data_IF_568664623479
#
_entry.id   IF_568664623479
#
_cell.length_a   1.000
_cell.length_b   1.000
_cell.length_c   1.000
_cell.angle_alpha   90.00
_cell.angle_beta   90.00
_cell.angle_gamma   90.00
#
_symmetry.space_group_name_H-M   'P 1'
#
loop_
_entity.id
_entity.type
_entity.pdbx_description
1 polymer ?
#
# COMPACT_ATOMS: atom_id res chain seq x y z
N UNK A 1 -12.46 14.98 25.94
CA UNK A 1 -12.06 16.18 25.01
C UNK A 1 -12.19 15.82 23.35
N UNK A 2 -12.48 16.45 22.71
CA UNK A 2 -12.47 16.74 21.49
C UNK A 2 -11.77 15.84 20.67
N UNK A 3 -12.13 14.53 19.97
CA UNK A 3 -11.57 13.90 19.14
C UNK A 3 -10.82 14.50 17.92
N UNK A 4 -9.23 15.17 18.04
CA UNK A 4 -8.46 15.44 17.16
C UNK A 4 -8.59 14.77 15.33
N UNK A 5 -8.97 13.93 14.98
CA UNK A 5 -9.41 13.53 14.07
C UNK A 5 -10.14 14.01 13.54
N UNK A 6 -11.22 14.19 14.07
CA UNK A 6 -12.51 15.06 13.88
C UNK A 6 -12.15 16.76 13.36
N UNK A 7 -10.99 17.26 13.83
CA UNK A 7 -11.04 18.48 13.52
C UNK A 7 -9.35 18.66 13.85
N UNK A 8 -8.83 17.99 12.20
CA UNK A 8 -7.62 18.24 11.45
C UNK A 8 -6.97 19.22 11.39
N UNK A 9 -6.10 20.20 11.61
CA UNK A 9 -5.11 21.13 11.03
C UNK A 9 -4.19 20.60 10.01
N UNK A 10 -3.41 21.49 9.06
CA UNK A 10 -2.58 21.79 8.27
C UNK A 10 -1.72 20.30 8.55
N UNK A 11 -1.32 20.78 9.68
CA UNK A 11 -0.54 19.80 10.19
C UNK A 11 -0.99 19.24 11.57
N UNK A 12 -1.12 17.67 11.21
CA UNK A 12 -2.01 16.71 12.42
C UNK A 12 -0.95 17.37 13.71
N UNK A 13 -1.49 16.75 14.74
CA UNK A 13 -0.84 17.07 16.16
C UNK A 13 -0.90 15.54 16.43
N UNK A 14 0.24 14.84 15.66
CA UNK A 14 -0.13 13.22 15.91
C UNK A 14 0.05 13.03 17.27
N UNK A 15 0.94 13.58 18.29
CA UNK A 15 1.30 12.84 19.80
C UNK A 15 -0.41 12.97 20.17
N UNK A 16 -1.32 14.10 20.08
CA UNK A 16 -2.21 13.78 20.23
C UNK A 16 -3.35 13.02 20.12
N UNK A 17 -2.89 12.68 19.17
CA UNK A 17 -3.86 10.90 18.35
C UNK A 17 -3.27 9.90 19.09
N UNK A 18 -4.29 8.63 19.28
CA UNK A 18 -4.85 7.97 20.12
C UNK A 18 -5.64 6.56 19.08
N UNK A 19 -5.17 5.61 19.66
CA UNK A 19 -6.10 4.65 18.62
C UNK A 19 -7.39 4.66 19.14
N UNK A 20 -8.36 4.74 20.04
CA UNK A 20 -9.37 4.81 20.55
C UNK A 20 -10.06 6.40 20.12
N UNK A 21 -9.32 7.26 18.83
CA UNK A 21 -9.95 8.64 18.76
C UNK A 21 -10.64 7.31 17.17
N UNK A 22 -9.70 6.74 16.27
CA UNK A 22 -10.27 6.13 15.48
C UNK A 22 -11.65 5.78 14.63
N UNK A 23 -12.32 4.90 15.83
CA UNK A 23 -13.72 4.25 15.30
C UNK A 23 -14.46 5.24 15.84
N UNK A 24 -14.56 6.44 16.03
CA UNK A 24 -15.53 7.50 16.16
C UNK A 24 -15.37 8.52 15.34
N UNK A 25 -13.62 8.85 15.38
CA UNK A 25 -13.52 9.75 13.80
C UNK A 25 -13.61 9.21 12.62
N UNK A 26 -13.60 8.17 11.72
CA UNK A 26 -13.80 7.33 10.53
C UNK A 26 -15.14 7.21 10.93
N UNK A 27 -16.48 6.57 12.00
CA UNK A 27 -17.05 6.43 11.52
C UNK A 27 -18.12 7.93 11.07
N UNK A 28 -18.01 8.58 12.31
CA UNK A 28 -18.27 10.30 11.93
C UNK A 28 -18.17 10.61 10.78
N UNK A 29 -16.90 11.20 10.09
CA UNK A 29 -16.72 11.19 8.73
C UNK A 29 -17.30 10.47 7.83
N UNK A 30 -17.81 9.00 7.55
CA UNK A 30 -18.14 8.27 6.88
C UNK A 30 -20.10 8.59 6.59
N UNK A 31 -20.49 8.66 7.89
CA UNK A 31 -21.80 9.07 8.06
C UNK A 31 -22.14 10.42 7.10
N UNK A 32 -20.82 11.63 7.79
CA UNK A 32 -20.78 13.08 7.33
C UNK A 32 -20.76 12.70 5.40
N UNK A 33 -20.05 12.17 5.46
CA UNK A 33 -19.69 11.64 3.20
C UNK A 33 -21.02 11.10 2.83
N UNK A 34 -21.40 10.50 3.26
CA UNK A 34 -22.91 9.35 3.17
C UNK A 34 -23.90 10.93 3.10
N UNK A 35 -24.25 11.26 3.77
CA UNK A 35 -25.26 12.68 3.72
C UNK A 35 -24.61 13.77 2.87
N UNK A 36 -23.49 13.94 2.52
CA UNK A 36 -23.28 15.12 1.74
C UNK A 36 -23.34 14.61 0.31
N UNK A 37 -23.10 12.99 -0.26
CA UNK A 37 -23.21 12.51 -1.36
C UNK A 37 -24.79 12.50 -1.54
N UNK A 38 -25.73 12.33 -0.59
CA UNK A 38 -27.14 12.26 -0.57
C UNK A 38 -27.70 13.63 -0.79
N UNK A 39 -27.06 14.70 -0.31
CA UNK A 39 -27.67 16.14 -0.49
C UNK A 39 -27.23 16.39 -2.04
N UNK A 40 -25.73 16.09 -2.38
CA UNK A 40 -25.54 16.43 -4.02
C UNK A 40 -26.83 16.29 -5.16
N UNK A 41 -27.73 15.35 -4.34
CA UNK A 41 -29.20 15.48 -5.26
C UNK A 41 -29.05 15.85 -6.31
N UNK A 42 -27.94 15.08 -7.63
CA UNK A 42 -28.11 15.29 -8.86
C UNK A 42 -29.18 15.15 -9.78
N UNK A 43 -29.88 16.68 -9.94
CA UNK A 43 -30.88 17.06 -10.56
C UNK A 43 -30.64 17.38 -11.98
N UNK A 44 -31.50 16.81 -13.17
CA UNK A 44 -30.75 17.46 -14.29
C UNK A 44 -30.83 19.28 -14.76
N UNK A 45 -31.04 19.89 -14.06
CA UNK A 45 -31.04 21.26 -14.13
C UNK A 45 -30.22 22.18 -14.31
N UNK A 46 -28.88 21.76 -13.63
CA UNK A 46 -27.76 22.44 -13.66
C UNK A 46 -26.53 21.76 -12.83
N UNK A 47 -25.95 20.93 -13.76
CA UNK A 47 -24.47 20.29 -13.70
C UNK A 47 -23.35 20.81 -14.11
N UNK A 48 -22.83 20.95 -13.44
CA UNK A 48 -21.67 22.44 -13.48
C UNK A 48 -20.54 21.72 -12.44
N UNK A 49 -19.20 21.94 -12.95
CA UNK A 49 -18.14 22.11 -12.29
C UNK A 49 -18.45 22.24 -10.49
N UNK A 50 -19.02 23.69 -10.20
CA UNK A 50 -18.92 23.92 -8.87
C UNK A 50 -20.25 23.57 -8.08
N UNK A 51 -21.24 22.89 -8.93
CA UNK A 51 -22.18 22.09 -8.54
C UNK A 51 -22.24 20.59 -7.91
N UNK A 52 -21.37 19.98 -9.02
CA UNK A 52 -20.93 18.79 -8.43
C UNK A 52 -19.87 18.22 -8.16
N UNK A 53 -18.44 18.63 -8.37
CA UNK A 53 -17.51 18.18 -8.16
C UNK A 53 -16.53 18.67 -7.03
N UNK A 54 -16.69 20.29 -7.11
CA UNK A 54 -16.16 21.05 -5.85
C UNK A 54 -16.89 20.32 -4.76
N UNK A 55 -17.85 20.09 -4.46
CA UNK A 55 -18.77 19.90 -3.12
C UNK A 55 -18.57 18.49 -3.17
N UNK A 56 -18.48 17.71 -4.04
CA UNK A 56 -18.35 15.98 -3.91
C UNK A 56 -16.42 16.14 -2.92
N UNK A 57 -15.74 16.79 -3.87
CA UNK A 57 -14.26 17.10 -3.58
C UNK A 57 -14.09 17.50 -2.06
N UNK A 58 -14.82 18.22 -2.04
CA UNK A 58 -15.03 18.99 -0.27
C UNK A 58 -15.73 18.13 0.83
N UNK A 59 -16.33 17.09 0.33
CA UNK A 59 -17.34 16.24 1.37
C UNK A 59 -16.30 15.20 1.58
N UNK A 60 -15.56 14.56 0.39
CA UNK A 60 -14.39 13.61 0.61
C UNK A 60 -13.34 13.90 1.20
N UNK A 61 -12.58 15.07 1.23
CA UNK A 61 -11.42 15.70 1.70
C UNK A 61 -11.59 15.15 3.12
N UNK A 62 -12.43 15.14 3.98
CA UNK A 62 -12.75 15.51 5.31
C UNK A 62 -12.08 13.72 5.92
N UNK A 63 -12.90 13.15 4.74
CA UNK A 63 -12.20 11.46 5.00
C UNK A 63 -11.21 11.21 4.77
N UNK A 64 -10.79 11.67 3.43
CA UNK A 64 -9.37 11.18 2.92
C UNK A 64 -8.77 11.37 3.84
N UNK A 65 -8.80 12.93 4.42
CA UNK A 65 -7.49 13.37 5.26
C UNK A 65 -7.36 12.86 6.64
N UNK A 66 -8.71 12.05 7.19
CA UNK A 66 -8.98 10.73 8.47
C UNK A 66 -7.79 10.18 8.40
N UNK A 67 -8.50 9.56 7.05
CA UNK A 67 -8.30 7.69 6.69
C UNK A 67 -6.62 7.77 6.34
N UNK A 68 -6.27 9.08 5.40
CA UNK A 68 -4.70 8.84 5.68
C UNK A 68 -3.72 9.25 6.89
N UNK A 69 -4.38 10.27 7.40
CA UNK A 69 -3.48 10.13 9.32
C UNK A 69 -3.34 9.09 9.69
N UNK A 70 -4.87 8.54 9.88
CA UNK A 70 -4.98 6.96 10.03
C UNK A 70 -4.31 5.71 9.78
N UNK A 71 -3.75 5.84 8.35
CA UNK A 71 -3.30 4.76 7.70
C UNK A 71 -1.74 5.13 7.69
N UNK A 72 -1.11 6.38 7.93
CA UNK A 72 0.78 7.01 8.17
C UNK A 72 0.64 5.81 9.49
N UNK A 73 -0.05 6.42 10.58
CA UNK A 73 -0.25 5.80 12.16
C UNK A 73 0.37 4.34 12.28
N UNK A 74 -0.56 3.64 11.33
CA UNK A 74 -0.79 2.44 11.18
C UNK A 74 0.77 1.94 11.06
N UNK A 75 1.18 2.37 9.74
CA UNK A 75 2.49 2.03 9.16
C UNK A 75 3.57 2.34 10.06
N UNK A 76 3.75 3.20 10.95
CA UNK A 76 4.98 3.86 11.92
C UNK A 76 4.56 3.64 13.05
N UNK A 77 3.78 3.72 13.87
CA UNK A 77 3.36 3.33 15.34
C UNK A 77 2.27 1.60 14.79
N UNK A 78 3.11 0.52 14.78
CA UNK A 78 1.80 -0.63 14.30
C UNK A 78 1.84 -1.55 15.93
N UNK A 79 1.11 -0.45 16.86
CA UNK A 79 1.09 -1.21 18.12
C UNK A 79 -0.30 -1.94 18.08
N UNK A 80 -0.48 -3.34 18.99
CA UNK A 80 -1.66 -3.94 18.83
C UNK A 80 -3.23 -3.01 18.74
N UNK A 81 -3.28 -1.90 19.66
CA UNK A 81 -4.40 -0.92 20.03
C UNK A 81 -4.73 -0.35 18.30
N UNK A 82 -3.66 0.01 18.18
CA UNK A 82 -3.49 0.65 16.19
C UNK A 82 -4.07 0.01 15.52
N UNK A 83 -3.50 -1.26 15.61
CA UNK A 83 -3.69 -2.35 14.07
C UNK A 83 -5.15 -2.98 14.79
N UNK A 84 -5.42 -2.99 15.44
CA UNK A 84 -7.31 -3.47 15.85
C UNK A 84 -8.30 -2.32 15.34
N UNK A 85 -7.66 -1.22 15.93
CA UNK A 85 -8.77 0.07 15.18
C UNK A 85 -9.05 0.04 13.59
N UNK A 86 -7.48 0.01 13.16
CA UNK A 86 -6.92 0.34 11.97
C UNK A 86 -7.79 -1.18 11.15
N UNK A 87 -8.49 -1.92 11.62
CA UNK A 87 -8.49 -3.17 11.19
C UNK A 87 -9.95 -3.32 11.24
N UNK A 88 -10.73 -2.94 12.23
CA UNK A 88 -11.75 -2.57 12.38
C UNK A 88 -12.56 -1.57 11.39
N UNK A 89 -12.06 -0.38 11.35
CA UNK A 89 -11.97 0.28 10.22
C UNK A 89 -12.13 0.20 8.70
N UNK A 90 -10.46 -0.31 8.50
CA UNK A 90 -10.55 -0.77 6.98
C UNK A 90 -11.51 -1.40 5.93
N UNK A 91 -12.41 -2.24 6.28
CA UNK A 91 -13.31 -2.61 5.70
C UNK A 91 -14.71 -2.04 5.12
N UNK A 92 -14.91 -1.23 6.24
CA UNK A 92 -15.90 -0.12 6.54
C UNK A 92 -15.44 1.17 5.10
N UNK A 93 -14.28 1.54 5.27
CA UNK A 93 -13.68 2.54 4.52
C UNK A 93 -13.66 2.03 2.87
N UNK A 94 -13.14 0.94 3.56
CA UNK A 94 -12.98 0.04 1.70
C UNK A 94 -14.76 0.16 1.12
N UNK A 95 -15.63 -0.26 1.49
CA UNK A 95 -16.80 -0.67 0.93
C UNK A 95 -17.20 0.88 0.60
N UNK A 96 -16.94 1.91 1.66
CA UNK A 96 -17.37 3.53 0.96
C UNK A 96 -17.01 3.77 -0.33
N UNK A 97 -15.51 3.74 -0.38
CA UNK A 97 -14.94 3.87 -1.45
C UNK A 97 -15.32 3.23 -2.88
N UNK A 98 -15.80 2.12 -2.46
CA UNK A 98 -16.01 1.07 -3.51
C UNK A 98 -17.60 1.03 -4.14
N UNK A 99 -18.41 2.09 -3.12
CA UNK A 99 -19.47 2.18 -3.03
C UNK A 99 -19.83 3.63 -4.30
N UNK A 100 -18.92 4.33 -3.79
CA UNK A 100 -18.29 5.97 -4.45
C UNK A 100 -18.05 5.65 -5.89
N UNK A 101 -17.07 4.86 -6.20
CA UNK A 101 -16.77 4.52 -7.31
C UNK A 101 -17.47 3.83 -8.23
N UNK A 102 -18.19 2.81 -7.95
CA UNK A 102 -19.35 2.58 -8.74
C UNK A 102 -20.85 2.75 -8.49
N UNK A 103 -20.62 4.52 -8.54
CA UNK A 103 -21.59 5.21 -8.29
C UNK A 103 -22.55 5.47 -9.87
N UNK A 104 -23.25 4.75 -10.66
CA UNK A 104 -23.41 5.03 -11.74
C UNK A 104 -24.21 6.70 -12.33
N UNK A 105 -24.73 7.07 -11.24
CA UNK A 105 -25.07 8.55 -11.06
C UNK A 105 -24.19 9.58 -11.22
N UNK A 106 -23.56 9.54 -10.58
CA UNK A 106 -21.52 10.05 -10.39
C UNK A 106 -20.81 10.23 -11.65
N UNK A 107 -20.70 8.62 -12.52
CA UNK A 107 -20.89 8.29 -13.72
C UNK A 107 -20.66 8.95 -14.87
N UNK A 108 -22.17 9.26 -14.81
CA UNK A 108 -22.96 9.79 -15.72
C UNK A 108 -22.78 11.48 -15.51
N UNK A 109 -23.02 11.63 -14.11
CA UNK A 109 -22.86 13.42 -13.99
C UNK A 109 -20.95 13.59 -14.79
N UNK A 110 -20.19 12.94 -14.37
CA UNK A 110 -18.84 13.47 -14.84
C UNK A 110 -19.10 13.04 -16.55
N UNK A 111 -19.68 12.19 -17.11
CA UNK A 111 -19.60 11.86 -18.25
C UNK A 111 -20.63 13.13 -19.25
N UNK A 112 -21.48 14.05 -18.43
CA UNK A 112 -22.16 14.67 -19.26
C UNK A 112 -20.96 16.08 -19.35
N UNK A 113 -20.50 16.47 -17.72
CA UNK A 113 -19.36 17.54 -17.34
C UNK A 113 -18.59 17.46 -18.71
N UNK A 114 -17.93 16.22 -18.77
CA UNK A 114 -17.07 16.10 -19.77
C UNK A 114 -17.36 16.59 -21.43
N UNK A 115 -18.53 16.15 -21.58
CA UNK A 115 -19.04 16.98 -23.16
C UNK A 115 -19.11 18.29 -22.68
N UNK A 116 -19.41 18.99 -22.01
CA UNK A 116 -19.68 20.62 -22.24
C UNK A 116 -18.55 21.07 -22.24
N UNK A 117 -17.67 20.55 -21.67
CA UNK A 117 -16.31 21.30 -21.72
C UNK A 117 -16.00 21.44 -22.74
N UNK A 118 -15.29 22.59 -23.67
CA UNK A 118 -14.93 22.64 -25.03
C UNK A 118 -13.60 21.89 -25.49
N UNK A 119 -13.61 21.95 -26.68
CA UNK A 119 -12.08 20.79 -27.50
C UNK A 119 -11.68 21.81 -28.09
N UNK A 120 -10.58 22.10 -27.28
CA UNK A 120 -9.49 22.79 -28.35
C UNK A 120 -8.49 23.16 -27.32
N UNK A 121 -7.84 24.58 -28.13
CA UNK A 121 -6.74 25.16 -27.44
C UNK A 121 -7.63 25.89 -26.24
N UNK A 122 -7.62 25.15 -24.86
CA UNK A 122 -8.32 25.74 -24.29
C UNK A 122 -7.72 26.44 -23.30
N UNK A 123 -7.67 27.44 -22.30
CA UNK A 123 -7.74 28.17 -21.31
C UNK A 123 -6.88 26.99 -20.17
N UNK A 124 -5.70 27.44 -19.83
CA UNK A 124 -5.62 26.07 -18.58
C UNK A 124 -6.27 25.40 -18.12
N UNK A 125 -7.24 26.20 -17.36
CA UNK A 125 -7.80 25.74 -16.17
C UNK A 125 -8.85 24.69 -16.89
N UNK A 126 -9.55 24.91 -17.99
CA UNK A 126 -10.48 23.93 -18.71
C UNK A 126 -9.54 22.79 -19.21
N UNK A 127 -8.23 22.92 -19.44
CA UNK A 127 -7.33 21.49 -19.82
C UNK A 127 -7.11 20.43 -18.36
N UNK A 128 -6.72 21.40 -17.27
CA UNK A 128 -6.81 20.70 -16.16
C UNK A 128 -8.03 19.86 -15.56
N UNK A 129 -9.45 20.77 -15.85
CA UNK A 129 -10.52 19.95 -15.53
C UNK A 129 -11.21 18.92 -16.69
N UNK A 130 -10.65 19.01 -17.86
CA UNK A 130 -11.05 18.10 -18.72
C UNK A 130 -10.10 16.70 -18.51
N UNK A 131 -8.78 17.15 -18.06
CA UNK A 131 -7.84 15.79 -17.94
C UNK A 131 -8.31 15.29 -16.67
N UNK A 132 -8.66 15.99 -15.66
CA UNK A 132 -9.18 15.17 -13.78
C UNK A 132 -10.71 14.57 -14.72
N UNK A 133 -11.91 15.42 -15.08
CA UNK A 133 -13.00 13.91 -15.59
C UNK A 133 -12.51 12.99 -16.30
N UNK A 134 -11.68 12.95 -17.09
CA UNK A 134 -10.73 11.68 -18.01
C UNK A 134 -10.21 11.09 -17.15
N UNK A 135 -9.67 11.07 -16.03
CA UNK A 135 -9.04 10.55 -15.21
C UNK A 135 -10.11 9.48 -14.34
N UNK A 136 -10.85 10.53 -13.24
CA UNK A 136 -12.42 9.90 -12.85
C UNK A 136 -13.37 8.86 -13.56
N UNK A 137 -13.31 9.28 -14.82
CA UNK A 137 -14.18 8.24 -15.78
C UNK A 137 -13.42 6.80 -15.82
N UNK A 138 -12.34 7.15 -15.96
CA UNK A 138 -11.60 5.60 -16.15
C UNK A 138 -11.25 5.16 -14.84
N UNK A 139 -10.96 5.51 -13.37
CA UNK A 139 -11.29 5.38 -11.99
C UNK A 139 -12.64 4.20 -12.29
N UNK A 140 -13.72 5.26 -12.35
CA UNK A 140 -15.37 4.50 -11.94
C UNK A 140 -15.41 3.29 -13.47
N UNK A 141 -14.77 3.09 -14.36
CA UNK A 141 -14.41 2.14 -15.15
C UNK A 141 -13.83 1.35 -14.70
N UNK A 142 -12.54 1.33 -14.05
CA UNK A 142 -12.22 0.32 -13.29
C UNK A 142 -12.44 -0.27 -11.91
N UNK A 143 -13.14 0.39 -11.53
CA UNK A 143 -14.17 -0.29 -10.17
C UNK A 143 -15.33 -0.95 -10.78
N UNK A 144 -16.00 -0.47 -11.64
CA UNK A 144 -16.47 -1.59 -12.38
C UNK A 144 -17.90 -0.83 -12.53
N UNK A 145 -18.50 0.51 -12.37
CA UNK A 145 -19.44 1.18 -11.90
C UNK A 145 -20.33 0.96 -13.59
N UNK A 146 -19.98 0.75 -14.64
CA UNK A 146 -20.57 0.16 -16.11
C UNK A 146 -21.14 -1.63 -16.20
N UNK A 147 -20.20 -1.89 -15.11
CA UNK A 147 -20.95 -3.61 -15.46
C UNK A 147 -22.38 -3.80 -14.75
N UNK A 148 -22.91 -4.77 -14.89
CA UNK A 148 -24.77 -4.72 -14.40
C UNK A 148 -24.78 -5.39 -12.75
N UNK A 149 -25.17 -4.98 -12.05
CA UNK A 149 -25.90 -5.16 -10.83
C UNK A 149 -24.78 -5.95 -9.76
N UNK A 150 -25.30 -7.38 -9.91
CA UNK A 150 -24.74 -8.59 -9.61
C UNK A 150 -23.26 -8.66 -9.97
N UNK A 151 -22.37 -8.30 -10.75
CA UNK A 151 -21.00 -8.13 -11.76
C UNK A 151 -20.22 -7.36 -10.39
N UNK A 152 -21.02 -5.74 -10.26
CA UNK A 152 -20.94 -4.92 -9.70
C UNK A 152 -20.37 -5.16 -7.76
N UNK A 153 -21.54 -6.16 -7.73
CA UNK A 153 -21.49 -6.82 -6.10
C UNK A 153 -20.07 -7.54 -5.52
N UNK A 154 -20.32 -8.67 -6.70
CA UNK A 154 -19.31 -9.73 -6.59
C UNK A 154 -17.73 -9.06 -7.24
N UNK A 155 -17.56 -7.53 -7.51
CA UNK A 155 -16.14 -6.90 -8.16
C UNK A 155 -16.23 -6.08 -6.51
N UNK A 156 -17.00 -5.57 -5.59
CA UNK A 156 -17.07 -5.15 -4.77
C UNK A 156 -16.66 -6.20 -3.50
N UNK A 157 -17.19 -7.00 -3.74
CA UNK A 157 -16.74 -8.02 -2.59
C UNK A 157 -14.99 -8.74 -2.42
N UNK A 158 -14.51 -8.77 -4.01
CA UNK A 158 -13.80 -8.90 -3.89
C UNK A 158 -12.66 -8.18 -3.88
N UNK A 159 -12.93 -6.52 -4.15
CA UNK A 159 -12.29 -5.42 -3.81
C UNK A 159 -11.50 -5.20 -1.79
N UNK A 160 -12.99 -5.86 -1.62
CA UNK A 160 -13.02 -5.82 0.05
C UNK A 160 -12.14 -6.58 0.75
N UNK A 161 -12.25 -7.87 0.26
CA UNK A 161 -11.10 -9.26 0.74
C UNK A 161 -9.93 -9.01 0.01
N UNK A 162 -9.21 -8.30 -1.08
CA UNK A 162 -7.89 -7.68 -1.21
C UNK A 162 -7.54 -6.45 -0.56
N UNK A 163 -8.50 -5.73 -0.44
CA UNK A 163 -7.62 -5.00 1.09
C UNK A 163 -7.85 -6.16 2.17
N UNK A 164 -8.78 -6.47 2.91
CA UNK A 164 -8.27 -7.43 4.25
C UNK A 164 -6.81 -7.88 4.04
N UNK A 165 -6.81 -8.87 2.52
CA UNK A 165 -5.46 -9.69 2.45
C UNK A 165 -4.44 -9.26 2.29
N UNK A 166 -4.36 -7.36 1.59
CA UNK A 166 -3.41 -6.99 1.82
C UNK A 166 -2.51 -6.43 3.19
N UNK A 167 -3.42 -6.14 3.87
CA UNK A 167 -3.38 -5.71 5.47
C UNK A 167 -3.23 -6.84 6.58
N UNK A 168 -3.45 -8.38 6.37
CA UNK A 168 -3.07 -9.30 6.72
C UNK A 168 -1.58 -9.57 6.54
N UNK A 169 -1.25 -9.94 4.95
CA UNK A 169 0.29 -9.48 4.49
C UNK A 169 1.17 -9.01 4.99
N UNK A 170 0.44 -7.91 5.46
CA UNK A 170 1.79 -6.67 5.72
C UNK A 170 1.80 -6.78 7.02
N UNK A 171 0.84 -7.31 7.73
CA UNK A 171 1.27 -7.33 9.28
C UNK A 171 1.95 -8.80 9.47
N UNK A 172 1.84 -9.93 8.79
CA UNK A 172 2.73 -11.11 8.53
C UNK A 172 4.20 -10.60 8.40
N UNK A 173 4.51 -9.47 7.37
CA UNK A 173 5.68 -9.50 7.07
C UNK A 173 6.20 -8.51 8.80
N UNK A 174 5.44 -7.86 9.01
CA UNK A 174 6.13 -6.98 10.19
C UNK A 174 6.17 -7.87 11.29
N UNK A 175 5.49 -8.59 11.79
CA UNK A 175 5.49 -9.60 12.90
C UNK A 175 6.80 -10.39 12.83
N UNK A 176 6.89 -11.18 11.88
CA UNK A 176 7.99 -11.93 11.16
C UNK A 176 9.04 -11.29 11.46
N UNK A 177 9.27 -9.91 11.11
CA UNK A 177 10.42 -9.47 11.12
C UNK A 177 11.08 -8.92 12.79
N UNK A 178 9.50 -8.47 13.18
CA UNK A 178 10.08 -8.00 14.49
C UNK A 178 10.26 -9.31 15.74
N UNK A 179 9.64 -10.41 15.37
CA UNK A 179 9.65 -11.88 15.72
C UNK A 179 11.70 -12.58 16.08
N UNK A 180 11.84 -11.84 14.83
CA UNK A 180 13.16 -12.72 14.34
C UNK A 180 14.32 -12.12 14.83
N UNK A 181 15.51 -12.69 14.98
CA UNK A 181 16.19 -12.35 15.71
C UNK A 181 18.00 -13.47 15.33
N UNK A 182 19.18 -12.53 15.13
CA UNK A 182 20.30 -13.67 15.27
C UNK A 182 21.23 -13.51 16.89
N UNK A 183 21.22 -14.10 17.74
CA UNK A 183 22.03 -13.51 18.98
C UNK A 183 23.69 -14.16 18.47
N UNK A 184 24.71 -13.40 19.12
CA UNK A 184 26.15 -13.60 19.04
C UNK A 184 26.48 -13.90 20.53
N UNK A 185 26.93 -14.31 20.94
CA UNK A 185 27.68 -14.30 22.27
C UNK A 185 29.23 -14.25 22.50
N UNK A 186 29.98 -14.85 21.73
CA UNK A 186 31.43 -14.76 21.64
C UNK A 186 31.89 -13.33 20.68
N UNK A 187 32.79 -12.56 21.37
CA UNK A 187 33.16 -11.13 20.85
C UNK A 187 33.51 -11.49 19.00
N UNK A 188 34.32 -12.88 19.18
CA UNK A 188 34.74 -13.25 17.65
C UNK A 188 34.31 -12.95 16.86
N UNK A 189 32.49 -13.38 17.06
CA UNK A 189 31.58 -13.15 16.15
C UNK A 189 31.68 -11.54 15.18
N UNK A 190 31.87 -10.80 15.88
CA UNK A 190 31.55 -9.52 15.73
C UNK A 190 32.88 -8.79 14.70
N UNK A 191 33.95 -9.68 14.44
CA UNK A 191 35.07 -8.96 13.36
C UNK A 191 34.77 -8.46 12.30
N UNK A 192 34.86 -7.39 12.60
CA UNK A 192 34.84 -7.00 10.64
C UNK A 192 33.54 -5.69 10.90
N UNK A 193 32.99 -5.88 11.63
CA UNK A 193 31.68 -5.16 12.31
C UNK A 193 32.03 -3.81 12.60
N UNK A 194 31.21 -2.86 11.92
CA UNK A 194 31.95 -1.20 12.53
C UNK A 194 31.33 -1.09 14.11
N UNK A 195 32.00 0.02 14.79
CA UNK A 195 31.74 0.00 16.12
C UNK A 195 30.31 0.48 16.88
N UNK A 196 29.99 1.27 16.00
CA UNK A 196 28.36 1.66 15.95
C UNK A 196 27.33 0.83 16.34
N UNK A 197 27.67 -0.53 15.01
CA UNK A 197 26.79 -1.60 14.70
C UNK A 197 26.68 -2.47 15.63
N UNK A 198 27.97 -2.63 16.38
CA UNK A 198 28.05 -3.57 17.69
C UNK A 198 27.43 -2.82 18.94
N UNK A 199 27.42 -1.98 19.41
CA UNK A 199 26.86 -1.16 20.09
C UNK A 199 25.67 -0.82 20.27
N UNK A 200 25.25 -0.96 18.79
CA UNK A 200 23.68 -1.12 18.70
C UNK A 200 22.95 -2.58 18.67
N UNK A 201 23.83 -3.58 18.44
CA UNK A 201 23.18 -4.78 18.83
C UNK A 201 23.81 -5.25 20.33
N UNK A 202 24.28 -4.67 20.99
CA UNK A 202 24.52 -4.83 21.94
C UNK A 202 23.39 -4.37 23.07
N UNK A 203 22.52 -2.67 22.60
CA UNK A 203 21.98 -2.34 23.33
C UNK A 203 20.67 -3.34 22.98
N UNK A 204 20.25 -3.56 21.72
CA UNK A 204 19.13 -4.06 21.49
C UNK A 204 18.95 -5.75 22.18
N UNK A 205 20.21 -6.54 23.05
CA UNK A 205 19.91 -7.64 23.53
C UNK A 205 19.57 -7.43 24.64
N UNK A 206 20.35 -5.85 25.49
CA UNK A 206 20.18 -5.21 26.60
C UNK A 206 18.55 -4.98 26.49
N UNK A 207 17.65 -4.63 25.99
CA UNK A 207 16.42 -4.41 25.89
C UNK A 207 16.17 -5.73 26.13
N UNK A 208 16.24 -6.42 24.98
CA UNK A 208 15.40 -7.97 25.42
C UNK A 208 15.97 -8.58 26.88
N UNK A 209 16.36 -8.43 27.63
CA UNK A 209 17.46 -9.18 28.82
C UNK A 209 17.84 -10.17 28.29
N UNK A 210 19.17 -9.94 27.32
CA UNK A 210 19.68 -10.72 26.76
C UNK A 210 21.31 -10.41 27.34
N UNK A 211 22.41 -11.55 27.82
CA UNK A 211 23.84 -10.81 27.31
C UNK A 211 24.15 -10.93 25.86
N UNK A 212 25.33 -10.35 25.35
CA UNK A 212 25.83 -10.75 24.23
C UNK A 212 25.46 -9.76 23.21
N UNK A 213 25.39 -9.91 22.04
CA UNK A 213 24.47 -9.14 20.79
C UNK A 213 23.49 -9.42 20.21
N UNK A 214 22.40 -8.73 20.13
CA UNK A 214 21.32 -9.34 19.10
C UNK A 214 21.09 -8.27 17.74
N UNK A 215 21.20 -8.64 16.72
CA UNK A 215 20.84 -8.37 15.51
C UNK A 215 19.62 -8.79 14.97
N UNK A 216 18.76 -7.52 14.37
CA UNK A 216 17.65 -8.01 13.68
C UNK A 216 17.49 -7.68 12.33
N UNK A 217 16.58 -8.04 11.55
CA UNK A 217 16.38 -8.02 10.08
C UNK A 217 16.08 -7.00 9.78
N UNK A 218 15.71 -6.05 10.41
CA UNK A 218 15.98 -4.29 9.96
C UNK A 218 17.12 -3.91 9.56
N UNK A 219 16.85 -3.22 8.31
CA UNK A 219 18.09 -2.88 7.44
C UNK A 219 19.56 -2.17 7.96
N UNK A 220 19.42 -1.61 9.08
CA UNK A 220 20.29 -0.44 9.96
C UNK A 220 21.27 -1.80 11.13
N UNK A 221 20.96 -3.07 10.99
CA UNK A 221 21.02 -4.26 11.22
C UNK A 221 21.88 -5.42 10.09
N UNK A 222 20.94 -5.54 9.71
CA UNK A 222 21.33 -6.62 8.51
C UNK A 222 22.22 -6.27 7.13
N UNK A 223 22.24 -4.77 7.00
CA UNK A 223 23.25 -4.44 5.87
C UNK A 223 24.78 -4.23 5.89
N UNK A 224 24.93 -3.83 7.22
CA UNK A 224 26.17 -3.39 7.74
C UNK A 224 26.91 -5.08 8.08
N UNK A 225 26.01 -6.20 8.89
CA UNK A 225 26.43 -7.37 8.74
C UNK A 225 26.87 -8.08 7.07
N UNK A 226 26.27 -8.26 6.26
CA UNK A 226 26.13 -8.80 4.77
C UNK A 226 27.58 -7.89 4.40
N UNK A 227 27.90 -6.88 4.82
CA UNK A 227 28.54 -6.10 4.06
C UNK A 227 30.26 -6.53 4.69
N UNK A 228 29.69 -5.95 6.30
CA UNK A 228 31.11 -6.38 7.05
C UNK A 228 31.67 -6.85 7.79
N UNK A 229 31.17 -7.66 8.27
CA UNK A 229 31.17 -8.74 9.53
C UNK A 229 32.13 -9.66 8.31
N UNK A 230 33.29 -10.40 9.39
CA UNK A 230 34.28 -11.83 8.73
C UNK A 230 33.24 -12.89 9.45
N UNK A 231 32.55 -12.92 10.10
CA UNK A 231 32.56 -14.65 10.35
C UNK A 231 31.24 -15.04 9.14
N UNK A 232 31.50 -15.49 8.64
CA UNK A 232 30.57 -16.39 7.39
C UNK A 232 29.11 -17.15 7.85
N UNK A 233 29.44 -17.85 9.49
CA UNK A 233 28.05 -18.11 9.66
C UNK A 233 27.26 -17.11 10.48
N UNK A 234 27.93 -16.15 10.87
CA UNK A 234 26.92 -14.74 10.81
C UNK A 234 26.26 -14.16 10.29
N UNK A 235 27.15 -14.35 8.57
CA UNK A 235 26.00 -13.98 7.56
C UNK A 235 25.26 -14.76 6.82
N UNK A 236 25.60 -16.12 7.45
CA UNK A 236 24.61 -16.96 6.59
C UNK A 236 23.33 -16.67 7.41
N UNK A 237 23.83 -16.76 8.48
CA UNK A 237 22.07 -16.81 9.50
C UNK A 237 21.43 -15.72 9.29
N UNK A 238 22.10 -14.22 9.24
CA UNK A 238 21.35 -12.77 8.80
C UNK A 238 20.62 -13.12 7.54
N UNK A 239 21.07 -14.05 6.39
CA UNK A 239 20.83 -13.75 4.73
C UNK A 239 19.50 -14.86 5.03
N UNK A 240 19.73 -16.10 5.51
CA UNK A 240 18.69 -16.63 5.71
C UNK A 240 17.08 -16.12 6.76
N UNK A 241 17.62 -15.75 7.47
CA UNK A 241 16.48 -15.03 8.48
C UNK A 241 15.74 -13.77 8.23
N UNK A 242 16.55 -12.84 6.65
CA UNK A 242 16.00 -12.31 6.22
C UNK A 242 15.34 -12.25 4.57
N UNK A 243 16.14 -13.76 4.23
CA UNK A 243 15.64 -14.31 3.03
C UNK A 243 14.06 -15.13 3.23
N UNK A 244 13.61 -15.20 4.71
CA UNK A 244 12.79 -16.21 4.86
C UNK A 244 11.77 -15.85 5.73
N UNK A 245 11.64 -14.26 5.49
CA UNK A 245 10.56 -13.17 6.28
C UNK A 245 9.09 -14.16 6.02
N UNK A 246 8.05 -14.49 6.67
CA UNK A 246 6.59 -14.39 6.48
C UNK A 246 6.92 -15.01 5.27
N UNK A 247 7.20 -16.45 5.68
CA UNK A 247 7.58 -17.75 4.40
C UNK A 247 7.22 -18.99 5.31
N UNK A 248 6.98 -20.16 4.54
CA UNK A 248 7.05 -21.40 4.69
C UNK A 248 8.36 -22.24 5.66
N UNK A 249 9.32 -21.01 5.26
CA UNK A 249 10.18 -21.66 6.16
C UNK A 249 10.88 -20.41 7.45
N UNK A 250 9.60 -19.84 7.98
CA UNK A 250 10.01 -19.01 8.80
C UNK A 250 8.83 -19.45 10.16
N UNK A 251 8.51 -18.61 10.77
CA UNK A 251 7.24 -19.51 11.79
C UNK A 251 5.94 -19.72 11.15
N UNK A 252 5.27 -20.80 10.94
CA UNK A 252 4.32 -21.14 10.22
C UNK A 252 3.33 -20.40 10.32
N UNK A 253 2.89 -19.48 11.28
CA UNK A 253 2.34 -18.57 11.81
C UNK A 253 2.16 -17.27 10.86
N UNK A 254 3.00 -16.85 10.53
CA UNK A 254 2.85 -15.88 9.46
C UNK A 254 3.55 -16.28 7.88
N UNK A 255 3.03 -17.39 7.67
CA UNK A 255 3.80 -17.55 6.23
C UNK A 255 2.46 -16.93 5.07
N UNK A 256 2.99 -16.10 4.11
CA UNK A 256 2.13 -15.81 3.26
C UNK A 256 2.04 -16.36 2.21
N UNK A 257 2.12 -17.40 1.95
CA UNK A 257 2.53 -18.19 0.66
C UNK A 257 1.65 -18.79 0.50
N UNK A 258 0.10 -18.91 1.04
CA UNK A 258 -1.28 -19.23 0.92
C UNK A 258 -1.44 -17.90 0.18
N UNK A 259 -1.58 -17.04 1.21
CA UNK A 259 -2.40 -15.89 1.32
C UNK A 259 -1.65 -14.84 -0.23
N UNK A 260 -0.93 -14.96 -1.03
CA UNK A 260 -0.44 -14.48 -2.15
C UNK A 260 -1.48 -15.54 -3.19
N UNK A 261 -1.48 -16.65 -3.11
CA UNK A 261 -2.26 -17.48 -3.83
C UNK A 261 -3.35 -16.94 -4.09
N UNK A 262 -4.08 -16.01 -2.77
CA UNK A 262 -5.51 -15.78 -2.66
C UNK A 262 -5.54 -14.35 -3.31
N UNK A 263 -4.83 -13.86 -2.97
CA UNK A 263 -4.54 -12.31 -3.52
C UNK A 263 -4.27 -12.42 -5.35
N UNK A 264 -3.87 -13.37 -5.76
CA UNK A 264 -3.55 -13.36 -7.22
C UNK A 264 -4.64 -14.33 -7.37
N UNK A 265 -5.26 -15.07 -6.88
CA UNK A 265 -6.90 -15.51 -7.94
C UNK A 265 -7.74 -14.29 -7.01
N UNK A 266 -8.07 -13.41 -6.78
CA UNK A 266 -8.79 -12.15 -6.37
C UNK A 266 -8.30 -11.57 -7.76
N UNK A 267 -7.24 -11.50 -7.72
CA UNK A 267 -6.50 -9.82 -8.85
C UNK A 267 -7.18 -10.89 -10.53
N UNK A 268 -6.94 -11.93 -10.92
CA UNK A 268 -7.58 -12.91 -11.85
C UNK A 268 -9.21 -12.36 -11.53
N UNK A 269 -9.74 -12.56 -11.25
CA UNK A 269 -11.02 -12.75 -10.71
C UNK A 269 -11.84 -11.76 -10.79
N UNK A 270 -11.15 -10.10 -10.59
CA UNK A 270 -11.87 -8.90 -10.44
C UNK A 270 -10.84 -8.50 -11.77
N UNK A 271 -10.08 -9.10 -13.13
CA UNK A 271 -9.04 -8.43 -13.97
C UNK A 271 -10.80 -8.93 -14.98
N UNK A 272 -11.04 -10.37 -15.04
CA UNK A 272 -12.21 -11.13 -15.53
C UNK A 272 -13.13 -10.55 -15.63
N UNK A 273 -13.40 -10.24 -14.56
CA UNK A 273 -15.24 -9.61 -14.25
C UNK A 273 -15.42 -8.32 -15.15
N UNK A 274 -14.49 -7.53 -15.59
CA UNK A 274 -13.98 -6.28 -15.72
C UNK A 274 -13.58 -6.25 -17.76
N UNK A 275 -13.52 -7.36 -17.79
CA UNK A 275 -12.98 -7.86 -19.54
C UNK A 275 -11.59 -7.93 -19.68
N UNK A 276 -10.44 -7.86 -18.78
CA UNK A 276 -9.42 -7.88 -19.16
C UNK A 276 -8.95 -9.43 -19.31
N UNK A 277 -8.21 -9.39 -19.76
CA UNK A 277 -7.12 -10.46 -20.35
C UNK A 277 -6.62 -11.38 -19.10
N UNK A 278 -5.78 -10.30 -18.43
CA UNK A 278 -5.05 -10.55 -17.05
C UNK A 278 -5.36 -9.36 -16.21
N UNK A 279 -4.84 -9.60 -14.73
CA UNK A 279 -4.66 -8.13 -13.86
C UNK A 279 -3.40 -7.33 -14.22
N UNK A 280 -2.46 -7.66 -15.31
CA UNK A 280 -1.57 -6.95 -15.31
C UNK A 280 -2.26 -5.71 -16.82
N UNK A 281 -3.04 -6.65 -17.40
CA UNK A 281 -3.26 -5.82 -18.56
C UNK A 281 -4.51 -4.47 -18.04
N UNK A 282 -5.24 -5.14 -16.94
CA UNK A 282 -5.94 -4.06 -16.03
C UNK A 282 -5.26 -3.01 -15.55
N UNK A 283 -4.00 -3.75 -14.99
CA UNK A 283 -3.23 -2.04 -14.16
C UNK A 283 -2.08 -1.46 -15.16
N UNK A 284 -2.40 -2.03 -15.93
CA UNK A 284 -1.39 -0.98 -17.60
C UNK A 284 -2.30 0.49 -17.62
N UNK A 285 -3.64 0.48 -17.77
CA UNK A 285 -5.13 1.10 -18.03
C UNK A 285 -4.34 2.67 -17.20
N UNK A 286 -4.20 2.67 -16.01
CA UNK A 286 -3.85 4.22 -15.92
C UNK A 286 -1.98 4.25 -15.81
N UNK A 287 -1.69 3.73 -16.48
CA UNK A 287 -0.02 4.11 -16.30
C UNK A 287 0.37 4.30 -18.03
N UNK A 288 1.52 4.91 -17.58
CA UNK A 288 2.60 5.34 -18.88
C UNK A 288 3.12 4.18 -19.79
N UNK A 289 2.96 2.50 -19.59
CA UNK A 289 3.55 1.31 -20.24
C UNK A 289 1.95 1.29 -21.13
N UNK A 290 2.31 1.13 -22.67
CA UNK A 290 1.08 1.01 -23.37
C UNK A 290 0.27 -0.74 -23.77
N UNK A 291 1.45 -1.59 -22.83
CA UNK A 291 0.76 -2.87 -23.17
C UNK A 291 1.73 -3.86 -22.02
N UNK A 292 1.39 -5.21 -21.99
CA UNK A 292 1.67 -6.09 -21.55
C UNK A 292 3.21 -6.29 -21.81
N UNK A 293 3.15 -6.18 -23.34
CA UNK A 293 4.17 -6.91 -24.50
C UNK A 293 5.14 -5.74 -24.22
N UNK A 294 5.18 -4.65 -24.66
CA UNK A 294 5.76 -3.21 -24.32
C UNK A 294 6.98 -3.34 -22.71
N UNK A 295 6.48 -3.69 -21.88
CA UNK A 295 6.79 -4.14 -20.52
C UNK A 295 8.23 -5.00 -20.51
N UNK A 296 7.58 -6.53 -21.20
CA UNK A 296 7.94 -7.45 -21.10
C UNK A 296 9.51 -7.65 -22.26
N UNK A 297 8.93 -6.94 -23.26
CA UNK A 297 10.24 -6.22 -24.22
C UNK A 297 11.09 -5.33 -23.32
N UNK A 298 11.01 -4.36 -22.74
CA UNK A 298 11.96 -3.28 -22.01
C UNK A 298 12.54 -4.07 -21.19
N UNK A 299 12.20 -4.69 -20.16
CA UNK A 299 12.50 -5.63 -19.22
C UNK A 299 13.17 -6.97 -19.68
N UNK A 300 13.40 -7.65 -20.71
CA UNK A 300 14.25 -8.61 -21.69
C UNK A 300 15.50 -7.63 -21.98
N UNK A 301 15.33 -6.87 -23.15
CA UNK A 301 16.20 -5.92 -23.44
C UNK A 301 16.97 -5.38 -22.29
N UNK A 302 16.82 -4.86 -21.05
CA UNK A 302 17.36 -4.31 -20.08
C UNK A 302 18.16 -5.61 -19.33
N UNK A 303 17.65 -6.88 -19.17
CA UNK A 303 18.45 -7.98 -18.68
C UNK A 303 19.20 -8.33 -19.63
N UNK A 304 19.45 -8.51 -20.99
CA UNK A 304 20.21 -9.25 -21.80
C UNK A 304 21.47 -7.80 -22.35
N UNK A 305 21.39 -6.46 -21.58
CA UNK A 305 22.10 -5.44 -21.86
C UNK A 305 23.13 -5.61 -19.95
N UNK A 306 22.44 -5.77 -18.89
CA UNK A 306 23.09 -6.20 -17.81
C UNK A 306 24.01 -7.39 -17.42
N UNK A 307 23.34 -8.19 -17.76
CA UNK A 307 23.47 -9.76 -17.67
C UNK A 307 25.12 -9.74 -17.76
N UNK A 308 25.60 -9.44 -18.89
CA UNK A 308 27.13 -9.74 -19.30
C UNK A 308 28.12 -8.91 -18.08
N UNK A 309 27.65 -7.99 -17.48
CA UNK A 309 28.60 -6.87 -16.52
C UNK A 309 28.03 -7.42 -15.51
N UNK A 310 26.94 -8.16 -15.33
CA UNK A 310 26.67 -9.22 -13.94
C UNK A 310 27.69 -10.13 -13.67
N UNK A 311 27.84 -10.87 -15.16
CA UNK A 311 28.61 -12.41 -15.06
C UNK A 311 30.28 -11.76 -14.22
N UNK A 312 30.79 -10.67 -15.05
CA UNK A 312 31.81 -10.05 -14.89
C UNK A 312 32.24 -9.66 -13.70
N UNK A 313 31.40 -8.93 -13.18
CA UNK A 313 31.28 -9.25 -11.30
C UNK A 313 31.18 -9.62 -10.25
N UNK A 314 30.31 -10.72 -10.38
CA UNK A 314 30.60 -12.01 -10.23
C UNK A 314 32.02 -13.09 -10.25
N UNK A 315 32.05 -12.96 -11.07
CA UNK A 315 33.44 -13.31 -11.29
C UNK A 315 34.83 -12.80 -10.82
N UNK A 316 34.62 -11.82 -10.72
CA UNK A 316 35.77 -10.64 -10.35
C UNK A 316 35.59 -11.02 -8.88
N UNK A 317 34.48 -11.04 -8.31
CA UNK A 317 34.21 -11.25 -6.75
C UNK A 317 34.37 -13.01 -6.05
N UNK A 318 34.79 -13.23 -7.27
CA UNK A 318 34.83 -15.02 -6.97
C UNK A 318 36.49 -15.38 -7.03
N UNK A 319 36.93 -14.45 -7.96
CA UNK A 319 38.41 -14.54 -7.99
C UNK A 319 39.03 -13.92 -6.22
N UNK A 320 38.44 -12.73 -6.31
CA UNK A 320 39.16 -12.08 -5.29
C UNK A 320 38.86 -13.02 -4.21
N UNK A 321 38.02 -13.44 -3.73
CA UNK A 321 37.77 -14.30 -2.86
C UNK A 321 38.10 -15.51 -2.47
N UNK A 322 38.69 -16.33 -4.05
CA UNK A 322 39.88 -17.65 -4.08
C UNK A 322 40.97 -17.71 -3.18
#
# INVERSE_FOLDING_TARGET
MTNPLLNLPLHPDYPSIKAEHIEEAVTTRLEHAKDQLKALALKDVSLGWETVISPLDESLDALSRCWAVVGHLNAVMDEAAWRQAFNKMLPLVTDFYTMLEQDQTLLAACQMLQQQLPKGNLADLNLQRSRSLELAIQDFRLAGAELPEEKRQQLAQIIKQLSEKGQEFSEHVLDAMNGSSCHVEESSGLEGLPEDVIEAAKKTAQEAGQEGWRFTPHMPSYLPVMQYAHDRKLREQMYRMYNTLASDQGESQFDNGQLIKEILTLRKQSANLLGFSDFVAMSLKPKMASSTVAVQTFLIDLLNRVKPQAQKEFAALSEFAA
#
